data_IF_533989344750
#
_entry.id   IF_533989344750
#
_cell.length_a   1.000
_cell.length_b   1.000
_cell.length_c   1.000
_cell.angle_alpha   90.00
_cell.angle_beta   90.00
_cell.angle_gamma   90.00
#
_symmetry.space_group_name_H-M   'P 1'
#
loop_
_entity.id
_entity.type
_entity.pdbx_description
1 polymer ?
#
# COMPACT_ATOMS: atom_id res chain seq x y z
N UNK A 1 -46.63 -34.28 -18.80
CA UNK A 1 -45.95 -33.00 -18.41
C UNK A 1 -44.89 -32.82 -19.75
N UNK A 2 -45.45 -31.86 -20.35
CA UNK A 2 -44.52 -31.83 -21.46
C UNK A 2 -43.24 -31.11 -21.74
N UNK A 3 -42.47 -31.75 -22.40
CA UNK A 3 -41.41 -30.96 -22.66
C UNK A 3 -41.36 -30.09 -23.68
N UNK A 4 -41.30 -28.26 -23.47
CA UNK A 4 -41.24 -27.35 -24.78
C UNK A 4 -39.52 -27.23 -25.45
N UNK A 5 -39.63 -27.73 -26.69
CA UNK A 5 -38.46 -27.72 -27.40
C UNK A 5 -38.14 -25.96 -27.66
N UNK A 6 -38.70 -24.92 -26.61
CA UNK A 6 -38.47 -23.20 -27.03
C UNK A 6 -37.29 -23.00 -26.49
N UNK A 7 -36.73 -23.42 -25.30
CA UNK A 7 -35.99 -22.79 -24.89
C UNK A 7 -34.69 -23.03 -25.56
N UNK A 8 -34.08 -23.56 -26.50
CA UNK A 8 -32.80 -23.79 -27.09
C UNK A 8 -32.67 -23.13 -28.42
N UNK A 9 -33.29 -22.32 -28.74
CA UNK A 9 -33.77 -21.38 -29.88
C UNK A 9 -33.23 -20.13 -29.67
N UNK A 10 -33.05 -19.42 -28.86
CA UNK A 10 -33.28 -18.04 -28.60
C UNK A 10 -31.94 -17.40 -27.64
N UNK A 11 -30.84 -17.88 -27.35
CA UNK A 11 -29.74 -17.86 -27.00
C UNK A 11 -28.65 -17.88 -27.85
N UNK A 12 -28.67 -18.32 -29.16
CA UNK A 12 -27.70 -18.50 -30.09
C UNK A 12 -27.58 -17.17 -31.36
N UNK A 13 -28.74 -15.96 -30.44
CA UNK A 13 -28.63 -14.71 -31.47
C UNK A 13 -27.96 -13.84 -30.84
N UNK A 14 -27.44 -13.71 -29.49
CA UNK A 14 -26.15 -12.86 -28.99
C UNK A 14 -25.06 -12.94 -29.16
N UNK A 15 -24.51 -13.10 -30.50
CA UNK A 15 -23.34 -13.68 -31.13
C UNK A 15 -22.59 -12.62 -31.94
N UNK A 16 -23.33 -11.35 -32.29
CA UNK A 16 -22.61 -10.40 -33.17
C UNK A 16 -22.58 -8.79 -32.77
N UNK A 17 -22.54 -8.63 -31.61
CA UNK A 17 -21.89 -7.18 -31.57
C UNK A 17 -20.85 -6.42 -30.62
N UNK A 18 -20.25 -6.67 -30.60
CA UNK A 18 -18.39 -6.33 -29.95
C UNK A 18 -17.41 -6.62 -31.12
N UNK A 19 -17.44 -6.19 -32.25
CA UNK A 19 -16.57 -5.60 -33.08
C UNK A 19 -16.46 -4.52 -33.03
N UNK A 20 -15.46 -3.90 -32.13
CA UNK A 20 -14.57 -2.47 -32.42
C UNK A 20 -13.80 -2.33 -32.00
N UNK A 21 -12.66 -1.40 -32.50
CA UNK A 21 -11.79 -1.05 -32.72
C UNK A 21 -11.24 -0.78 -31.35
N UNK A 22 -9.73 -1.47 -31.54
CA UNK A 22 -8.40 -0.04 -30.93
C UNK A 22 -7.17 -1.03 -31.48
N UNK A 23 -6.91 -0.07 -32.58
CA UNK A 23 -5.46 0.21 -33.54
C UNK A 23 -4.84 0.99 -32.50
N UNK A 24 -3.89 0.46 -31.75
CA UNK A 24 -3.00 1.68 -30.89
C UNK A 24 -1.24 1.45 -31.79
N UNK A 25 -0.73 2.36 -32.29
CA UNK A 25 0.10 2.48 -33.12
C UNK A 25 1.26 2.41 -32.31
N UNK A 26 1.97 1.09 -31.74
CA UNK A 26 3.47 1.18 -31.64
C UNK A 26 4.46 2.68 -32.16
N UNK A 27 4.72 3.55 -31.58
CA UNK A 27 5.72 4.52 -31.77
C UNK A 27 6.97 4.63 -31.06
N UNK A 28 8.40 3.93 -31.16
CA UNK A 28 9.40 3.61 -30.67
C UNK A 28 10.13 4.67 -30.62
N UNK A 29 9.78 6.35 -29.87
CA UNK A 29 10.79 7.27 -29.74
C UNK A 29 11.64 7.16 -28.61
N UNK A 30 12.64 7.06 -28.99
CA UNK A 30 14.09 7.43 -27.93
C UNK A 30 14.19 7.93 -26.69
N UNK A 31 15.09 7.52 -25.98
CA UNK A 31 14.99 7.67 -24.62
C UNK A 31 15.81 9.16 -24.57
N UNK A 32 14.99 10.08 -23.44
CA UNK A 32 15.29 11.51 -23.26
C UNK A 32 15.60 11.20 -21.68
N UNK A 33 17.27 11.35 -21.38
CA UNK A 33 17.52 11.92 -20.11
C UNK A 33 17.11 12.69 -18.96
N UNK A 34 17.18 11.95 -17.72
CA UNK A 34 17.28 12.44 -16.75
C UNK A 34 17.17 14.08 -16.22
N UNK A 35 15.92 13.87 -16.05
CA UNK A 35 15.57 15.09 -15.06
C UNK A 35 15.38 15.38 -13.01
N UNK A 36 16.53 15.06 -13.13
CA UNK A 36 17.06 15.10 -11.22
C UNK A 36 15.81 16.41 -10.65
N UNK A 37 14.76 16.01 -10.49
CA UNK A 37 13.47 16.60 -9.80
C UNK A 37 13.81 16.92 -8.24
N UNK A 38 14.98 17.81 -7.70
CA UNK A 38 14.86 18.06 -6.28
C UNK A 38 13.81 19.06 -6.48
N UNK A 39 12.67 18.42 -5.55
CA UNK A 39 11.72 19.40 -4.89
C UNK A 39 10.71 19.24 -4.04
N UNK A 40 10.44 19.82 -2.52
CA UNK A 40 9.33 19.53 -1.55
C UNK A 40 9.81 18.12 -0.99
N UNK A 41 10.51 18.69 0.33
CA UNK A 41 9.75 17.91 1.58
C UNK A 41 8.37 18.14 1.59
N UNK A 42 7.54 17.54 1.51
CA UNK A 42 5.71 18.14 1.70
C UNK A 42 5.56 17.66 2.83
N UNK A 43 4.91 18.65 4.14
CA UNK A 43 4.96 18.45 5.03
C UNK A 43 3.48 17.41 5.47
N UNK A 44 2.73 16.94 4.23
CA UNK A 44 1.59 16.45 4.35
C UNK A 44 2.25 15.08 3.81
N UNK A 45 3.27 14.44 3.71
CA UNK A 45 3.84 13.25 3.38
C UNK A 45 3.54 12.39 4.50
N UNK A 46 2.94 11.53 4.53
CA UNK A 46 2.34 10.74 5.33
C UNK A 46 3.57 9.87 5.08
N UNK A 47 3.91 9.91 6.66
CA UNK A 47 5.35 9.85 6.83
C UNK A 47 5.17 8.14 7.23
N UNK A 48 6.23 7.10 6.32
CA UNK A 48 6.30 5.75 6.67
C UNK A 48 7.37 5.22 7.51
N UNK A 49 6.89 4.76 8.43
CA UNK A 49 8.62 4.00 9.35
C UNK A 49 8.19 2.71 9.62
N UNK A 50 9.28 2.38 9.24
CA UNK A 50 9.80 0.50 9.23
C UNK A 50 9.69 0.03 10.79
N UNK A 51 9.12 -0.48 10.85
CA UNK A 51 8.55 -1.38 12.32
C UNK A 51 8.93 -2.48 11.90
N UNK A 52 9.96 -2.70 13.49
CA UNK A 52 10.03 -4.43 13.67
C UNK A 52 8.62 -5.39 14.10
N UNK A 53 8.54 -6.69 13.61
CA UNK A 53 7.39 -7.32 14.20
C UNK A 53 7.14 -7.14 15.25
N UNK A 54 8.31 -7.29 16.48
CA UNK A 54 7.69 -7.37 17.42
C UNK A 54 7.18 -6.19 17.98
N UNK A 55 7.59 -4.95 17.55
CA UNK A 55 7.04 -3.64 17.68
C UNK A 55 5.66 -3.43 17.83
N UNK A 56 4.95 -4.05 16.45
CA UNK A 56 3.70 -4.38 16.33
C UNK A 56 2.60 -4.54 17.60
N UNK A 57 3.02 -5.18 18.45
CA UNK A 57 1.98 -5.46 19.73
C UNK A 57 1.74 -3.85 20.41
N UNK A 58 2.60 -3.22 20.28
CA UNK A 58 2.25 -2.03 20.80
C UNK A 58 1.38 -1.13 19.93
N UNK A 59 1.04 -1.52 18.58
CA UNK A 59 0.91 -0.93 17.55
C UNK A 59 -0.74 -1.45 17.24
N UNK A 60 -1.46 -1.87 17.94
CA UNK A 60 -2.82 -2.57 17.39
C UNK A 60 -3.21 -0.73 17.10
N UNK A 61 -4.48 -1.02 16.45
CA UNK A 61 -5.38 0.21 15.78
C UNK A 61 -4.49 0.71 14.75
N UNK A 62 -3.37 0.78 14.46
CA UNK A 62 -2.57 1.88 13.78
C UNK A 62 -2.65 1.10 12.01
N UNK A 63 -2.83 2.29 11.26
CA UNK A 63 -2.53 1.83 9.87
C UNK A 63 -1.46 1.29 9.40
N UNK A 64 -0.72 0.30 9.23
CA UNK A 64 0.23 -0.39 8.86
C UNK A 64 0.36 -0.88 7.00
N UNK A 65 1.07 -1.10 6.78
CA UNK A 65 1.48 -1.62 5.36
C UNK A 65 2.08 -2.82 5.47
N UNK A 66 1.69 -3.56 5.16
CA UNK A 66 2.31 -5.11 4.93
C UNK A 66 2.98 -5.30 3.73
N UNK A 67 4.34 -5.65 3.52
CA UNK A 67 4.97 -6.22 2.43
C UNK A 67 5.57 -7.89 1.99
N UNK A 68 4.37 -8.76 1.94
CA UNK A 68 4.63 -9.99 1.39
C UNK A 68 5.66 -10.35 1.01
N UNK A 69 6.63 -11.84 1.25
CA UNK A 69 7.48 -12.38 0.49
C UNK A 69 7.07 -12.43 -1.23
N UNK A 70 6.06 -12.45 -1.23
CA UNK A 70 5.28 -12.55 -2.57
C UNK A 70 5.59 -11.30 -3.31
N UNK A 71 5.97 -9.86 -2.76
CA UNK A 71 5.62 -8.84 -3.36
C UNK A 71 4.19 -8.24 -3.47
N UNK A 72 3.43 -8.81 -2.83
CA UNK A 72 2.08 -8.15 -2.60
C UNK A 72 2.69 -7.02 -1.38
N UNK A 73 1.77 -5.95 -1.97
CA UNK A 73 1.52 -4.63 -0.74
C UNK A 73 -0.17 -4.85 -0.36
N UNK A 74 -0.01 -4.81 1.13
CA UNK A 74 -1.82 -4.69 1.89
C UNK A 74 -1.19 -3.89 2.99
N UNK A 75 -2.79 -2.54 2.79
CA UNK A 75 -2.46 -1.69 3.69
C UNK A 75 -3.85 -2.04 4.76
N UNK A 76 -3.39 -1.74 5.96
CA UNK A 76 -4.98 -1.79 6.20
C UNK A 76 -4.67 -1.44 8.07
N UNK A 77 -5.80 -1.59 8.98
CA UNK A 77 -5.93 -1.01 10.03
C UNK A 77 -5.42 -2.48 11.20
N UNK A 78 -4.47 -2.03 11.78
CA UNK A 78 -3.98 -3.63 12.65
C UNK A 78 -4.81 -3.51 13.31
N UNK A 79 -6.02 -5.06 13.71
CA UNK A 79 -6.77 -5.51 14.40
C UNK A 79 -6.34 -6.48 15.14
N UNK A 80 -5.40 -7.15 15.07
CA UNK A 80 -4.83 -8.34 16.00
C UNK A 80 -3.74 -8.82 15.30
N UNK A 81 -2.37 -8.93 16.63
CA UNK A 81 -1.31 -9.64 16.40
C UNK A 81 -1.05 -10.62 16.74
N UNK A 82 -0.43 -11.61 16.78
CA UNK A 82 0.09 -13.16 17.06
C UNK A 82 1.27 -12.96 16.38
N UNK A 83 2.35 -13.81 17.20
CA UNK A 83 3.36 -14.63 16.32
C UNK A 83 3.61 -15.06 15.06
N UNK A 84 2.11 -15.80 14.91
CA UNK A 84 2.01 -16.67 13.98
C UNK A 84 1.68 -15.92 12.96
N UNK A 85 0.75 -14.96 13.37
CA UNK A 85 -0.36 -14.58 12.20
C UNK A 85 -0.63 -12.83 12.48
N UNK A 86 -0.41 -11.67 11.36
CA UNK A 86 -1.03 -10.49 11.85
C UNK A 86 -2.55 -10.80 11.00
N UNK A 87 -3.63 -9.91 11.62
CA UNK A 87 -4.76 -9.39 11.00
C UNK A 87 -5.07 -8.11 10.80
N UNK A 88 -5.44 -7.82 9.75
CA UNK A 88 -5.76 -6.20 8.88
C UNK A 88 -7.00 -6.53 8.57
N UNK A 89 -7.55 -5.12 9.21
CA UNK A 89 -8.98 -4.98 8.73
C UNK A 89 -8.58 -3.85 7.46
N UNK A 90 -8.95 -4.25 5.89
CA UNK A 90 -8.80 -3.54 4.97
C UNK A 90 -9.82 -2.44 5.07
N UNK A 91 -9.19 -1.05 4.31
CA UNK A 91 -10.39 -0.11 4.12
C UNK A 91 -11.31 -0.01 3.21
N UNK A 92 -12.15 0.69 3.09
CA UNK A 92 -13.52 0.55 2.47
C UNK A 92 -13.51 0.07 1.08
N UNK A 93 -11.71 0.46 0.52
CA UNK A 93 -11.45 0.97 -0.91
C UNK A 93 -11.81 -1.15 -1.17
N UNK A 94 -11.28 -1.74 0.03
CA UNK A 94 -11.20 -3.14 -0.05
C UNK A 94 -12.55 -4.06 0.22
N UNK A 95 -13.36 -3.00 0.29
CA UNK A 95 -14.78 -4.12 1.16
C UNK A 95 -15.11 -4.14 2.37
N UNK A 96 -13.66 -3.33 3.26
CA UNK A 96 -13.78 -3.36 4.71
C UNK A 96 -13.62 -4.81 5.24
N UNK A 97 -12.82 -5.47 5.03
CA UNK A 97 -13.06 -7.06 4.67
C UNK A 97 -11.44 -7.09 5.95
N UNK A 98 -11.63 -8.66 7.16
CA UNK A 98 -10.47 -9.01 7.88
C UNK A 98 -9.60 -9.57 6.85
N UNK A 99 -8.57 -9.14 6.71
CA UNK A 99 -7.15 -10.30 6.04
C UNK A 99 -6.28 -10.84 7.36
N UNK A 100 -6.28 -12.01 7.29
CA UNK A 100 -5.03 -12.70 8.05
C UNK A 100 -3.89 -12.98 6.97
N UNK A 101 -2.79 -12.45 7.52
CA UNK A 101 -1.29 -12.87 6.76
C UNK A 101 -0.48 -13.98 8.02
N UNK A 102 -0.03 -14.85 7.57
CA UNK A 102 0.86 -15.53 8.32
C UNK A 102 1.95 -14.34 8.18
N UNK A 103 3.08 -14.75 9.73
CA UNK A 103 4.17 -14.18 9.74
C UNK A 103 5.11 -14.52 9.06
N UNK A 104 5.38 -16.01 8.46
CA UNK A 104 6.04 -16.40 7.83
C UNK A 104 5.88 -15.65 6.54
N UNK A 105 4.93 -15.57 5.71
CA UNK A 105 4.53 -14.35 4.57
C UNK A 105 4.93 -12.76 5.13
N UNK A 106 5.62 -12.27 6.10
CA UNK A 106 5.70 -11.47 5.99
C UNK A 106 7.08 -10.96 5.67
N UNK A 107 7.41 -9.79 4.49
CA UNK A 107 8.78 -9.37 4.31
C UNK A 107 9.04 -7.71 5.24
N UNK A 108 8.70 -6.95 5.64
CA UNK A 108 8.68 -6.10 6.18
C UNK A 108 7.68 -5.18 6.52
N UNK A 109 6.98 -4.59 7.63
CA UNK A 109 5.86 -3.71 7.85
C UNK A 109 6.10 -2.37 7.80
N UNK A 110 5.57 -1.40 7.25
CA UNK A 110 5.42 -0.26 7.31
C UNK A 110 4.27 0.66 8.37
N UNK A 111 4.51 1.57 9.39
CA UNK A 111 3.67 2.22 9.96
C UNK A 111 3.44 3.08 9.26
N UNK A 112 1.93 3.81 9.11
CA UNK A 112 1.50 4.80 8.35
C UNK A 112 1.77 5.88 9.38
N UNK A 113 2.33 6.52 9.81
CA UNK A 113 2.43 7.61 10.62
C UNK A 113 1.25 8.93 10.02
N UNK A 114 0.44 9.50 10.89
CA UNK A 114 -0.20 10.42 9.93
C UNK A 114 0.81 11.54 9.78
N UNK A 115 -0.13 12.74 9.10
CA UNK A 115 1.23 13.99 9.11
C UNK A 115 1.66 14.30 10.16
N UNK A 116 3.39 14.27 10.51
CA UNK A 116 3.68 14.85 11.82
C UNK A 116 3.15 16.70 12.14
N UNK A 117 2.25 16.45 13.13
CA UNK A 117 1.54 18.28 13.26
C UNK A 117 3.06 19.05 13.13
N UNK A 118 3.22 19.98 12.80
CA UNK A 118 4.18 20.81 11.92
C UNK A 118 4.41 21.82 13.33
N UNK A 119 3.32 21.83 14.13
CA UNK A 119 3.27 22.30 15.46
C UNK A 119 4.26 21.56 16.60
N UNK A 120 4.41 20.13 16.16
CA UNK A 120 5.04 19.39 17.40
C UNK A 120 6.36 18.96 16.63
N UNK A 121 7.53 19.62 16.67
CA UNK A 121 8.46 18.97 15.58
C UNK A 121 9.11 17.93 17.47
N UNK A 122 8.99 16.67 17.28
CA UNK A 122 10.00 15.84 18.18
C UNK A 122 11.48 16.23 18.14
N UNK A 123 12.00 17.12 18.97
CA UNK A 123 12.83 17.53 19.38
C UNK A 123 13.90 16.24 19.83
N UNK A 124 14.19 14.90 18.80
CA UNK A 124 15.04 14.14 19.17
C UNK A 124 15.94 13.82 17.90
N UNK A 125 15.88 14.44 16.61
CA UNK A 125 16.71 14.83 15.62
C UNK A 125 17.88 15.87 16.28
N UNK A 126 19.24 15.56 16.18
CA UNK A 126 20.21 16.52 15.73
C UNK A 126 20.56 17.91 17.50
N UNK A 127 20.52 16.67 18.08
CA UNK A 127 22.21 17.07 19.35
C UNK A 127 23.16 16.54 18.75
N UNK A 128 23.61 17.40 17.83
CA UNK A 128 25.32 16.84 17.01
C UNK A 128 25.82 18.07 17.38
N UNK A 129 26.62 18.06 18.18
CA UNK A 129 27.46 19.22 19.48
C UNK A 129 28.53 20.19 18.27
N UNK A 130 28.50 21.22 18.64
CA UNK A 130 29.30 22.11 18.48
C UNK A 130 29.92 23.15 19.61
N UNK A 131 30.33 22.47 20.66
CA UNK A 131 30.66 22.93 21.92
C UNK A 131 32.46 23.07 21.79
N UNK A 132 31.97 24.40 20.57
CA UNK A 132 33.77 24.95 20.75
C UNK A 132 34.08 25.68 21.55
N UNK A 133 34.18 25.32 22.84
CA UNK A 133 35.02 25.98 24.30
C UNK A 133 36.48 24.89 24.14
N UNK A 134 37.99 26.34 23.61
CA UNK A 134 38.96 25.75 24.22
C UNK A 134 39.59 27.35 24.15
N UNK A 135 40.18 27.62 25.43
CA UNK A 135 41.50 28.62 25.85
C UNK A 135 42.57 28.10 24.93
N UNK A 136 42.98 29.52 25.17
CA UNK A 136 44.24 29.63 25.54
C UNK A 136 44.91 30.98 24.70
#
# INVERSE_FOLDING_TARGET
MNQSPVLIRFLAIFCLALASCSLWAVTPVTPDKSAKSKNKVDLSQTHYREVQYAELENRIDSKIVVHTINNTVRSGTLTRFTNATIQLKLGPEAGSIELTIPSAQVRKVMLELGPADPLFVDESTDKKGESGAKKN
#
